data_IF_492937189500
#
_entry.id   IF_492937189500
#
_cell.length_a   1.000
_cell.length_b   1.000
_cell.length_c   1.000
_cell.angle_alpha   90.00
_cell.angle_beta   90.00
_cell.angle_gamma   90.00
#
_symmetry.space_group_name_H-M   'P 1'
#
loop_
_entity.id
_entity.type
_entity.pdbx_description
1 polymer ?
#
# COMPACT_ATOMS: atom_id res chain seq x y z
N UNK A 1 2.88 -18.55 -2.56
CA UNK A 1 2.23 -17.50 -2.09
C UNK A 1 3.27 -16.94 -2.02
N UNK A 2 2.50 -15.15 -2.39
CA UNK A 2 3.74 -14.10 -2.60
C UNK A 2 2.89 -12.95 -1.74
N UNK A 3 3.43 -12.70 -0.30
CA UNK A 3 3.31 -11.35 0.17
C UNK A 3 4.37 -10.70 -0.03
N UNK A 4 4.02 -9.08 0.64
CA UNK A 4 4.38 -7.94 0.11
C UNK A 4 4.66 -7.18 1.25
N UNK A 5 5.06 -6.44 1.93
CA UNK A 5 4.92 -5.69 3.22
C UNK A 5 4.98 -4.25 1.96
N UNK A 6 3.61 -3.25 1.89
CA UNK A 6 3.72 -2.43 1.33
C UNK A 6 3.83 -1.36 2.29
N UNK A 7 4.85 -0.50 2.44
CA UNK A 7 5.46 0.67 3.17
C UNK A 7 5.16 1.91 2.60
N UNK A 8 6.08 2.97 3.43
CA UNK A 8 5.90 4.14 2.69
C UNK A 8 6.80 4.23 1.74
N UNK A 9 7.73 3.52 1.93
CA UNK A 9 9.27 3.65 0.83
C UNK A 9 8.28 3.04 -0.66
N UNK A 10 7.99 2.21 -0.74
CA UNK A 10 7.24 1.00 -1.24
C UNK A 10 6.26 2.05 -2.10
N UNK A 11 5.15 2.79 -1.34
CA UNK A 11 4.23 3.67 -1.88
C UNK A 11 4.88 5.13 -2.63
N UNK A 12 6.20 5.61 -2.55
CA UNK A 12 7.01 6.83 -2.68
C UNK A 12 7.68 6.16 -4.36
N UNK A 13 8.01 4.63 -4.18
CA UNK A 13 8.50 4.12 -5.65
C UNK A 13 8.09 3.82 -6.66
N UNK A 14 6.61 4.19 -6.01
CA UNK A 14 5.76 3.43 -7.14
C UNK A 14 5.19 5.24 -7.76
N UNK A 15 5.07 6.13 -7.24
CA UNK A 15 5.24 7.40 -7.37
C UNK A 15 5.95 7.77 -8.12
N UNK A 16 7.66 7.64 -8.03
CA UNK A 16 8.63 7.62 -8.71
C UNK A 16 8.78 7.12 -9.76
N UNK A 17 8.04 5.92 -9.89
CA UNK A 17 8.01 5.09 -11.04
C UNK A 17 6.92 5.32 -11.72
N UNK A 18 6.07 5.82 -11.63
CA UNK A 18 4.90 6.55 -12.48
C UNK A 18 5.36 7.62 -13.17
N UNK A 19 5.88 8.57 -12.55
CA UNK A 19 6.54 9.63 -12.69
C UNK A 19 7.66 9.76 -13.98
N UNK A 20 8.26 8.21 -13.34
CA UNK A 20 9.66 7.80 -14.54
C UNK A 20 8.79 7.89 -15.91
N UNK A 21 7.65 6.80 -15.84
CA UNK A 21 7.15 6.24 -16.96
C UNK A 21 6.30 7.40 -17.68
N UNK A 22 5.79 8.84 -17.40
CA UNK A 22 4.88 9.32 -17.84
C UNK A 22 5.80 10.89 -16.80
N UNK A 23 6.46 11.38 -17.32
CA UNK A 23 6.73 13.21 -16.57
C UNK A 23 5.61 13.90 -15.99
N UNK A 24 4.57 14.21 -17.08
CA UNK A 24 3.43 14.51 -16.98
C UNK A 24 3.07 14.47 -15.71
N UNK A 25 2.96 13.72 -14.68
CA UNK A 25 2.73 12.64 -13.34
C UNK A 25 3.39 13.99 -12.63
N UNK A 26 4.75 14.26 -12.44
CA UNK A 26 5.36 14.95 -11.69
C UNK A 26 4.79 16.83 -11.11
N UNK A 27 4.33 16.22 -9.61
CA UNK A 27 3.77 17.61 -9.28
C UNK A 27 1.98 17.29 -9.09
N UNK A 28 1.56 16.28 -9.04
CA UNK A 28 0.16 15.84 -9.17
C UNK A 28 0.29 15.00 -7.62
N UNK A 29 -1.21 15.15 -7.30
CA UNK A 29 -1.00 13.98 -5.87
C UNK A 29 -1.22 12.86 -6.08
N UNK A 30 -1.33 11.74 -5.08
CA UNK A 30 -1.51 10.10 -5.52
C UNK A 30 -2.57 9.61 -5.93
N UNK A 31 -3.94 10.73 -5.71
CA UNK A 31 -5.30 10.47 -6.23
C UNK A 31 -5.44 10.98 -7.81
N UNK A 32 -4.81 11.79 -8.41
CA UNK A 32 -4.25 12.14 -9.19
C UNK A 32 -3.74 11.74 -10.22
N UNK A 33 -2.75 11.03 -9.85
CA UNK A 33 -1.69 9.80 -10.61
C UNK A 33 -2.72 8.32 -10.60
N UNK A 34 -3.87 8.10 -9.98
CA UNK A 34 -4.58 6.93 -10.27
C UNK A 34 -4.19 5.81 -8.54
N UNK A 35 -3.49 6.43 -8.24
CA UNK A 35 -2.46 5.66 -6.98
C UNK A 35 -3.60 5.67 -5.64
N UNK A 36 -3.71 4.72 -5.43
CA UNK A 36 -4.43 4.45 -3.48
C UNK A 36 -3.82 5.17 -2.63
N UNK A 37 -4.44 6.41 -1.49
CA UNK A 37 -4.16 6.87 -0.79
C UNK A 37 -3.08 5.94 -0.07
N UNK A 38 -2.11 6.05 0.68
CA UNK A 38 -1.30 5.43 1.74
C UNK A 38 -1.97 5.47 3.20
N UNK A 39 -2.57 4.78 3.81
CA UNK A 39 -3.42 4.59 4.85
C UNK A 39 -2.73 3.75 6.05
N UNK A 40 -0.91 3.71 5.70
CA UNK A 40 -0.04 2.93 6.56
C UNK A 40 0.28 1.72 6.19
N UNK A 41 1.31 1.24 6.90
CA UNK A 41 1.74 -0.14 6.21
C UNK A 41 0.78 -1.45 6.28
N UNK A 42 0.84 -1.89 4.91
CA UNK A 42 0.05 -3.05 5.00
C UNK A 42 0.57 -3.97 3.94
N UNK A 43 0.07 -5.08 4.68
CA UNK A 43 1.06 -6.32 3.72
C UNK A 43 -0.36 -6.48 2.51
N UNK A 44 0.21 -6.86 1.44
CA UNK A 44 -0.59 -7.29 -0.05
C UNK A 44 -0.05 -8.62 -0.02
N UNK A 45 -0.90 -9.62 -0.08
CA UNK A 45 -0.71 -10.91 -0.66
C UNK A 45 -1.69 -11.68 -1.57
N UNK A 46 -1.38 -12.45 -2.55
CA UNK A 46 -2.39 -12.93 -3.87
C UNK A 46 -2.48 -14.48 -3.48
N UNK A 47 -3.90 -14.66 -2.84
CA UNK A 47 -4.49 -16.08 -2.29
C UNK A 47 -5.44 -16.39 -3.34
N UNK A 48 -5.16 -17.47 -3.72
CA UNK A 48 -6.01 -18.02 -4.70
C UNK A 48 -7.16 -16.94 -6.12
N UNK A 49 -6.04 -16.39 -6.49
CA UNK A 49 -6.24 -14.38 -7.73
C UNK A 49 -7.18 -13.70 -6.75
N UNK A 50 -7.19 -13.91 -5.40
CA UNK A 50 -7.84 -12.87 -4.95
C UNK A 50 -6.34 -11.78 -4.30
N UNK A 51 -6.68 -10.41 -4.41
CA UNK A 51 -5.71 -9.38 -3.73
C UNK A 51 -6.44 -9.36 -2.10
N UNK A 52 -5.05 -9.34 -1.17
CA UNK A 52 -5.69 -9.33 0.44
C UNK A 52 -4.79 -8.54 0.65
N UNK A 53 -5.69 -7.67 1.53
CA UNK A 53 -5.02 -6.58 2.30
C UNK A 53 -4.63 -6.69 3.76
N UNK A 54 -3.63 -6.59 4.18
CA UNK A 54 -3.52 -7.02 5.87
C UNK A 54 -3.29 -6.19 6.10
N UNK A 55 -4.28 -5.16 7.21
CA UNK A 55 -3.27 -4.14 7.68
C UNK A 55 -3.46 -4.14 9.02
N UNK A 56 -2.75 -3.18 10.43
CA UNK A 56 -2.58 -3.65 11.35
C UNK A 56 -3.86 -3.56 12.10
N UNK A 57 -5.00 -3.12 11.99
CA UNK A 57 -6.00 -2.66 12.15
C UNK A 57 -6.57 -4.72 12.44
N UNK A 58 -6.22 -5.12 11.55
CA UNK A 58 -6.29 -6.89 11.27
C UNK A 58 -5.83 -7.94 12.10
N UNK A 59 -4.68 -7.37 12.16
CA UNK A 59 -3.87 -8.10 13.05
C UNK A 59 -4.29 -7.84 14.20
N UNK A 60 -4.36 -6.73 14.86
CA UNK A 60 -4.63 -6.28 16.36
C UNK A 60 -6.08 -6.92 16.67
N UNK A 61 -7.19 -6.83 15.72
CA UNK A 61 -8.28 -7.90 15.83
C UNK A 61 -8.14 -9.29 16.22
N UNK A 62 -6.97 -9.78 15.34
CA UNK A 62 -6.80 -11.33 15.41
C UNK A 62 -5.92 -11.43 16.74
N UNK A 63 -5.18 -10.77 17.34
CA UNK A 63 -4.40 -11.09 18.56
C UNK A 63 -5.27 -10.36 20.02
N UNK A 64 -6.76 -10.05 19.65
CA UNK A 64 -7.66 -9.26 20.75
C UNK A 64 -6.76 -8.37 21.17
N UNK A 65 -6.02 -7.34 20.76
CA UNK A 65 -5.00 -6.48 21.23
C UNK A 65 -5.76 -5.08 20.61
N UNK A 66 -5.72 -3.77 21.68
CA UNK A 66 -6.19 -2.30 21.18
C UNK A 66 -5.13 -2.20 20.14
N UNK A 67 -5.49 -1.51 18.99
CA UNK A 67 -5.01 -0.98 17.80
C UNK A 67 -4.17 -0.02 18.25
N UNK A 68 -3.42 0.30 19.46
CA UNK A 68 -2.60 1.54 19.81
C UNK A 68 -0.96 1.72 18.98
N UNK A 69 -1.50 2.38 18.15
CA UNK A 69 -0.13 3.42 17.41
C UNK A 69 0.02 3.92 16.13
#
# INVERSE_FOLDING_TARGET
MKAEVYDEVSARMEEEELIRNDPKMKGKTREEMGLSKFSGIVIKSVLAGLEITISRAHLAKLLDVEDTG
#
